data_IF_440894544124
#
_entry.id   IF_440894544124
#
_cell.length_a   1.000
_cell.length_b   1.000
_cell.length_c   1.000
_cell.angle_alpha   90.00
_cell.angle_beta   90.00
_cell.angle_gamma   90.00
#
_symmetry.space_group_name_H-M   'P 1'
#
loop_
_entity.id
_entity.type
_entity.pdbx_description
1 polymer ?
#
# COMPACT_ATOMS: atom_id res chain seq x y z
N UNK A 1 24.36 -46.44 25.50
CA UNK A 1 23.22 -46.07 24.67
C UNK A 1 22.74 -44.56 25.17
N UNK A 2 23.17 -43.14 24.59
CA UNK A 2 23.28 -42.14 24.78
C UNK A 2 23.05 -41.35 23.86
N UNK A 3 21.21 -40.67 23.29
CA UNK A 3 20.51 -40.21 22.31
C UNK A 3 21.05 -39.05 21.81
N UNK A 4 21.46 -38.41 20.84
CA UNK A 4 21.95 -37.57 20.41
C UNK A 4 20.66 -36.69 19.93
N UNK A 5 20.32 -35.50 20.43
CA UNK A 5 19.41 -34.74 19.87
C UNK A 5 19.72 -33.79 19.33
N UNK A 6 19.54 -34.21 17.87
CA UNK A 6 19.23 -32.93 16.37
C UNK A 6 18.59 -32.40 16.76
N UNK A 7 18.80 -30.91 16.58
CA UNK A 7 17.90 -29.32 17.08
C UNK A 7 17.15 -29.78 15.67
N UNK A 8 16.10 -29.61 15.50
CA UNK A 8 14.81 -29.58 14.09
C UNK A 8 15.15 -28.20 14.59
N UNK A 9 15.64 -27.42 13.31
CA UNK A 9 15.20 -26.13 12.93
C UNK A 9 14.06 -25.55 12.76
N UNK A 10 13.92 -25.29 13.37
CA UNK A 10 12.10 -24.70 13.17
C UNK A 10 12.46 -23.32 12.09
N UNK A 11 12.00 -24.01 10.89
CA UNK A 11 11.85 -22.95 9.85
C UNK A 11 10.29 -22.71 9.79
N UNK A 12 10.29 -21.16 10.59
CA UNK A 12 8.93 -20.73 10.88
C UNK A 12 8.81 -20.34 9.16
N UNK A 13 7.91 -20.98 8.24
CA UNK A 13 7.85 -21.16 7.01
C UNK A 13 7.04 -19.16 7.04
N UNK A 14 7.32 -18.33 6.34
CA UNK A 14 7.41 -17.33 6.42
C UNK A 14 5.90 -17.09 5.81
N UNK A 15 4.65 -17.33 6.46
CA UNK A 15 3.49 -17.14 6.14
C UNK A 15 3.36 -15.90 5.00
N UNK A 16 2.98 -16.08 3.85
CA UNK A 16 2.96 -15.18 2.79
C UNK A 16 1.25 -14.67 3.29
N UNK A 17 1.34 -13.25 2.93
CA UNK A 17 0.09 -12.74 3.58
C UNK A 17 -1.12 -13.21 2.61
N UNK A 18 -2.31 -13.01 3.12
CA UNK A 18 -3.14 -13.14 2.50
C UNK A 18 -3.50 -12.40 1.13
N UNK A 19 -4.31 -12.76 0.35
CA UNK A 19 -4.14 -11.99 -1.16
C UNK A 19 -5.34 -11.40 -0.74
N UNK A 20 -5.31 -9.72 -0.47
CA UNK A 20 -6.39 -9.07 0.31
C UNK A 20 -6.59 -8.39 -1.26
N UNK A 21 -6.63 -8.61 -2.23
CA UNK A 21 -6.94 -8.29 -3.86
C UNK A 21 -6.68 -7.00 -3.72
N UNK A 22 -5.00 -6.36 -3.26
CA UNK A 22 -4.53 -5.47 -3.83
C UNK A 22 -3.71 -5.21 -4.69
N UNK A 23 -3.89 -6.06 -5.62
CA UNK A 23 -3.00 -6.31 -6.92
C UNK A 23 -3.08 -5.08 -8.13
N UNK A 24 -4.49 -4.07 -7.87
CA UNK A 24 -4.36 -2.89 -8.72
C UNK A 24 -3.55 -1.59 -8.82
N UNK A 25 -2.91 -1.98 -7.63
CA UNK A 25 -1.57 -1.02 -7.17
C UNK A 25 -0.60 -1.59 -7.86
N UNK A 26 0.33 -0.34 -8.57
CA UNK A 26 1.50 -0.61 -8.72
C UNK A 26 2.55 -0.80 -7.98
N UNK A 27 3.39 -2.14 -7.84
CA UNK A 27 4.12 -2.69 -7.25
C UNK A 27 5.46 -2.31 -8.05
N UNK A 28 5.69 -1.55 -9.01
CA UNK A 28 6.91 -1.55 -10.02
C UNK A 28 7.75 -0.27 -9.55
N UNK A 29 8.56 -0.16 -8.72
CA UNK A 29 9.41 0.96 -9.04
C UNK A 29 9.65 2.22 -10.07
N UNK A 30 9.14 3.22 -10.35
CA UNK A 30 8.87 4.05 -11.25
C UNK A 30 7.52 4.05 -12.00
N UNK A 31 6.56 3.46 -11.96
CA UNK A 31 5.18 3.38 -12.27
C UNK A 31 4.21 4.02 -11.27
N UNK A 32 3.57 4.48 -12.09
CA UNK A 32 2.00 5.84 -11.77
C UNK A 32 1.21 5.41 -11.55
N UNK A 33 -0.15 5.95 -11.10
CA UNK A 33 -1.35 6.15 -11.59
C UNK A 33 -1.74 7.14 -11.45
N UNK A 34 -3.29 8.07 -12.36
CA UNK A 34 -3.09 9.30 -12.18
C UNK A 34 -4.81 8.98 -11.98
N UNK A 35 -5.64 10.23 -11.67
CA UNK A 35 -7.35 9.80 -11.06
C UNK A 35 -7.29 11.07 -11.63
N UNK A 36 -8.41 11.31 -12.09
CA UNK A 36 -9.61 12.52 -12.10
C UNK A 36 -10.42 12.69 -10.81
N UNK A 37 -9.95 13.74 -10.11
CA UNK A 37 -10.90 13.56 -8.84
C UNK A 37 -11.94 15.04 -9.19
N UNK A 38 -13.02 14.04 -8.74
CA UNK A 38 -14.39 15.07 -8.87
C UNK A 38 -15.22 15.30 -7.34
N UNK A 39 -15.04 16.21 -6.82
CA UNK A 39 -15.17 16.33 -5.29
C UNK A 39 -15.99 17.46 -5.17
N UNK A 40 -17.33 17.16 -5.25
CA UNK A 40 -18.77 17.79 -4.70
C UNK A 40 -19.19 17.97 -3.41
N UNK A 41 -19.50 18.61 -2.76
CA UNK A 41 -20.38 19.15 -1.67
C UNK A 41 -21.51 20.30 -0.95
N UNK A 42 -22.37 20.07 -0.12
CA UNK A 42 -23.16 20.51 -0.17
C UNK A 42 -23.41 20.69 1.80
N UNK A 43 -23.20 22.52 1.59
CA UNK A 43 -24.05 22.84 3.46
C UNK A 43 -25.16 23.27 3.13
N UNK A 44 -25.75 22.37 3.75
CA UNK A 44 -27.55 23.19 3.53
C UNK A 44 -27.94 24.47 5.11
N UNK A 45 -26.69 24.32 5.76
CA UNK A 45 -26.83 25.67 6.88
C UNK A 45 -26.31 26.67 6.48
N UNK A 46 -25.40 26.80 5.75
CA UNK A 46 -24.47 27.58 5.17
C UNK A 46 -24.86 28.44 3.80
N UNK A 47 -26.04 27.18 3.07
CA UNK A 47 -26.98 27.34 2.06
C UNK A 47 -25.79 27.37 0.61
N UNK A 48 -24.39 26.66 0.94
CA UNK A 48 -23.15 26.56 -0.09
C UNK A 48 -23.40 25.04 -0.80
N UNK A 49 -23.19 25.76 -2.12
CA UNK A 49 -22.70 24.40 -2.81
C UNK A 49 -21.56 24.58 -3.69
N UNK A 50 -20.82 23.59 -3.90
CA UNK A 50 -19.48 23.67 -4.63
C UNK A 50 -19.16 22.27 -5.11
N UNK A 51 -18.02 22.47 -5.80
CA UNK A 51 -17.07 20.95 -6.14
C UNK A 51 -15.79 22.02 -6.74
N UNK A 52 -14.74 20.88 -6.23
CA UNK A 52 -13.92 20.81 -6.91
C UNK A 52 -12.94 19.87 -7.81
N UNK A 53 -11.98 19.94 -8.79
CA UNK A 53 -11.80 19.02 -9.86
C UNK A 53 -10.11 19.03 -10.08
N UNK A 54 -9.72 17.94 -9.50
CA UNK A 54 -8.21 17.91 -9.74
C UNK A 54 -7.61 16.96 -10.00
N UNK A 55 -6.64 16.76 -10.77
CA UNK A 55 -5.70 15.62 -11.15
C UNK A 55 -4.45 15.14 -9.85
N UNK A 56 -4.89 14.23 -9.51
CA UNK A 56 -3.52 13.22 -8.20
C UNK A 56 -3.15 12.36 -9.09
N UNK A 57 -2.08 12.26 -9.31
CA UNK A 57 -0.41 11.49 -9.76
C UNK A 57 -0.07 10.80 -8.34
N UNK A 58 -0.09 9.63 -8.61
CA UNK A 58 0.62 8.60 -7.33
C UNK A 58 1.53 8.27 -7.93
N UNK A 59 3.06 8.31 -7.31
CA UNK A 59 4.13 7.20 -7.99
C UNK A 59 4.77 6.41 -7.24
N UNK A 60 5.11 5.39 -7.72
CA UNK A 60 6.02 4.32 -6.69
C UNK A 60 7.32 4.76 -6.76
N UNK A 61 8.02 4.89 -5.73
CA UNK A 61 9.62 5.68 -5.26
C UNK A 61 10.28 4.92 -5.06
N UNK A 62 10.29 3.51 -4.52
CA UNK A 62 11.10 3.16 -3.61
C UNK A 62 10.61 1.76 -3.02
N UNK A 63 10.94 1.01 -3.08
CA UNK A 63 10.19 -0.66 -2.63
C UNK A 63 11.48 -0.99 -1.44
N UNK A 64 10.83 -1.14 0.18
CA UNK A 64 11.44 -1.04 1.41
C UNK A 64 11.02 -2.12 1.92
N UNK A 65 11.74 -2.67 3.08
CA UNK A 65 11.38 -3.59 4.31
C UNK A 65 10.63 -2.48 5.19
N UNK A 66 9.52 -2.83 5.89
CA UNK A 66 8.90 -2.48 6.74
C UNK A 66 9.60 -2.54 7.95
N UNK A 67 9.40 -1.80 9.67
CA UNK A 67 9.89 -2.64 11.00
C UNK A 67 9.23 -4.25 11.05
N UNK A 68 8.58 -4.77 10.72
CA UNK A 68 8.07 -5.79 10.75
C UNK A 68 8.48 -7.29 9.72
N UNK A 69 9.93 -6.58 8.65
CA UNK A 69 10.17 -7.35 7.72
C UNK A 69 9.32 -7.62 6.42
N UNK A 70 8.67 -6.82 6.28
CA UNK A 70 7.57 -7.67 5.16
C UNK A 70 8.31 -5.94 3.80
N UNK A 71 8.18 -6.88 2.75
CA UNK A 71 8.31 -5.65 1.56
C UNK A 71 6.80 -5.24 1.23
N UNK A 72 7.51 -4.00 1.25
CA UNK A 72 6.28 -2.52 1.16
C UNK A 72 6.50 -1.74 0.62
N UNK A 73 5.85 -0.53 -0.50
CA UNK A 73 5.88 0.53 -1.47
C UNK A 73 6.21 1.80 -0.53
N UNK A 74 6.67 2.90 -0.96
CA UNK A 74 6.73 4.51 -0.73
C UNK A 74 6.08 5.17 -2.28
N UNK A 75 4.93 5.47 -1.74
CA UNK A 75 4.64 6.51 -2.54
C UNK A 75 4.44 7.63 -2.28
N UNK A 76 4.50 8.86 -3.70
CA UNK A 76 4.45 9.91 -3.82
C UNK A 76 4.04 10.22 -4.89
N UNK A 77 3.16 11.72 -3.88
CA UNK A 77 1.70 12.48 -4.55
C UNK A 77 2.36 13.71 -5.30
N UNK A 78 1.76 14.15 -6.03
CA UNK A 78 1.54 15.48 -6.71
C UNK A 78 0.52 15.96 -7.28
N UNK A 79 -0.68 16.98 -6.96
CA UNK A 79 -1.51 17.60 -7.13
C UNK A 79 -1.37 18.86 -7.91
#
# INVERSE_FOLDING_TARGET
>A
MGVALFGAACNKDQAEGEDLGYGYFPRKVGAWIEYQVDSMWRDDQAGVRDSVSYRLKEKVVEAYYDPAGRLSWRIHDSS
#
